data_IF_048258522177
#
_entry.id   IF_048258522177
#
_cell.length_a   1.000
_cell.length_b   1.000
_cell.length_c   1.000
_cell.angle_alpha   90.00
_cell.angle_beta   90.00
_cell.angle_gamma   90.00
#
_symmetry.space_group_name_H-M   'P 1'
#
loop_
_entity.id
_entity.type
_entity.pdbx_description
1 polymer ?
#
# COMPACT_ATOMS: atom_id res chain seq x y z
N UNK A 1 23.88 -50.80 19.93
CA UNK A 1 22.31 -51.21 20.67
C UNK A 1 22.13 -50.53 21.35
N UNK A 2 21.24 -48.74 21.08
CA UNK A 2 21.41 -47.74 21.88
C UNK A 2 19.56 -48.32 22.71
N UNK A 3 19.11 -47.96 24.01
CA UNK A 3 18.48 -48.48 24.87
C UNK A 3 17.17 -47.84 24.63
N UNK A 4 15.74 -48.56 24.65
CA UNK A 4 14.74 -48.73 24.29
C UNK A 4 13.60 -47.26 25.05
N UNK A 5 14.52 -46.68 26.15
CA UNK A 5 13.84 -46.78 27.07
C UNK A 5 14.50 -44.80 26.71
N UNK A 6 15.20 -44.51 26.39
CA UNK A 6 15.23 -43.18 25.74
C UNK A 6 14.76 -42.26 24.55
N UNK A 7 14.67 -43.43 23.83
CA UNK A 7 13.32 -43.74 22.15
C UNK A 7 12.07 -43.47 23.20
N UNK A 8 11.75 -43.79 23.94
CA UNK A 8 10.08 -43.19 24.72
C UNK A 8 10.04 -42.11 25.46
N UNK A 9 11.47 -41.85 26.20
CA UNK A 9 11.48 -40.11 26.70
C UNK A 9 11.67 -39.21 25.80
N UNK A 10 11.83 -39.50 24.40
CA UNK A 10 11.86 -38.64 23.05
C UNK A 10 10.53 -38.76 22.78
N UNK A 11 9.75 -39.80 22.79
CA UNK A 11 8.47 -39.69 22.62
C UNK A 11 7.28 -38.96 23.00
N UNK A 12 7.51 -38.37 24.33
CA UNK A 12 6.59 -37.57 25.00
C UNK A 12 7.69 -36.34 24.97
N UNK A 13 8.44 -35.60 24.17
CA UNK A 13 8.56 -34.47 23.85
C UNK A 13 8.59 -34.08 21.97
N UNK A 14 6.92 -34.51 22.14
CA UNK A 14 6.29 -33.92 20.99
C UNK A 14 6.22 -32.35 20.53
N UNK A 15 7.48 -32.16 20.18
CA UNK A 15 6.89 -30.54 19.45
C UNK A 15 6.02 -30.10 19.28
N UNK A 16 4.98 -30.02 20.00
CA UNK A 16 3.88 -29.52 19.62
C UNK A 16 3.50 -28.14 19.36
N UNK A 17 4.22 -27.25 20.22
CA UNK A 17 4.25 -26.13 20.00
C UNK A 17 5.65 -25.29 19.79
N UNK A 18 5.60 -24.99 18.43
CA UNK A 18 7.00 -24.46 18.03
C UNK A 18 6.46 -22.81 18.31
N UNK A 19 5.76 -22.42 18.85
CA UNK A 19 5.34 -21.32 19.37
C UNK A 19 4.88 -20.98 20.66
N UNK A 20 5.27 -19.47 21.30
CA UNK A 20 5.08 -19.49 22.67
C UNK A 20 4.54 -18.23 22.96
N UNK A 21 3.50 -18.24 23.43
CA UNK A 21 2.71 -16.67 24.00
C UNK A 21 3.35 -16.60 25.52
N UNK A 22 3.46 -15.25 25.96
CA UNK A 22 3.65 -15.21 27.61
C UNK A 22 3.87 -14.05 27.65
N UNK A 23 2.77 -13.75 29.12
CA UNK A 23 2.35 -12.61 29.35
C UNK A 23 3.08 -12.35 30.94
N UNK A 24 3.91 -11.29 31.17
CA UNK A 24 4.90 -11.22 32.25
C UNK A 24 4.44 -9.65 32.68
N UNK A 25 3.81 -9.67 33.46
CA UNK A 25 3.15 -7.93 33.89
C UNK A 25 2.96 -7.20 33.02
N UNK A 26 3.76 -6.73 32.68
CA UNK A 26 3.67 -5.29 31.22
C UNK A 26 4.02 -6.12 30.20
N UNK A 27 5.10 -6.73 29.80
CA UNK A 27 5.36 -7.41 28.32
C UNK A 27 4.76 -8.72 28.13
N UNK A 28 4.56 -8.56 26.91
CA UNK A 28 4.14 -9.59 26.41
C UNK A 28 5.36 -10.05 25.42
N UNK A 29 5.57 -11.34 25.60
CA UNK A 29 6.27 -12.03 24.85
C UNK A 29 5.86 -12.92 23.95
N UNK A 30 6.42 -12.68 22.55
CA UNK A 30 5.81 -13.68 21.51
C UNK A 30 7.13 -14.81 20.73
N UNK A 31 6.91 -16.18 21.03
CA UNK A 31 7.86 -16.86 20.23
C UNK A 31 8.10 -17.58 19.26
N UNK A 32 8.58 -17.52 18.20
CA UNK A 32 8.18 -18.29 16.86
C UNK A 32 6.91 -18.02 16.08
N UNK A 33 6.45 -18.15 14.65
CA UNK A 33 5.78 -17.77 13.92
C UNK A 33 4.16 -17.58 14.35
N UNK A 34 3.90 -19.29 14.71
CA UNK A 34 2.65 -19.11 14.94
C UNK A 34 2.17 -18.45 16.75
N UNK A 35 2.82 -17.78 17.23
CA UNK A 35 2.55 -17.19 18.17
C UNK A 35 2.08 -15.46 17.82
N UNK A 36 2.03 -15.67 16.53
CA UNK A 36 1.37 -13.84 15.72
C UNK A 36 -0.03 -14.05 15.98
N UNK A 37 -0.61 -15.18 15.37
CA UNK A 37 -2.22 -15.87 16.00
C UNK A 37 -2.81 -15.81 16.90
N UNK A 38 -1.84 -15.33 18.24
CA UNK A 38 -2.40 -15.00 19.02
C UNK A 38 -2.93 -13.36 19.21
N UNK A 39 -2.51 -12.99 18.12
CA UNK A 39 -3.07 -11.33 17.96
C UNK A 39 -4.40 -10.93 17.60
N UNK A 40 -4.84 -12.79 16.83
CA UNK A 40 -6.19 -12.88 16.28
C UNK A 40 -6.86 -13.09 17.83
N UNK A 41 -6.58 -13.25 18.54
CA UNK A 41 -7.37 -13.73 19.79
C UNK A 41 -8.17 -12.76 20.49
N UNK A 42 -9.06 -12.89 21.47
CA UNK A 42 -9.95 -11.81 22.70
C UNK A 42 -8.95 -11.94 23.53
N UNK A 43 -7.71 -10.69 23.96
CA UNK A 43 -6.80 -10.12 25.17
C UNK A 43 -8.15 -9.51 25.71
N UNK A 44 -7.80 -9.44 26.91
CA UNK A 44 -8.82 -8.99 28.55
C UNK A 44 -8.64 -7.73 27.97
N UNK A 45 -9.60 -6.59 28.38
CA UNK A 45 -9.67 -5.19 28.29
C UNK A 45 -8.18 -4.82 29.34
N UNK A 46 -8.24 -5.63 30.45
CA UNK A 46 -6.97 -5.07 31.54
C UNK A 46 -5.89 -5.49 31.01
N UNK A 47 -5.61 -6.83 30.39
CA UNK A 47 -4.31 -7.56 29.29
C UNK A 47 -3.55 -6.66 28.74
N UNK A 48 -4.72 -6.11 28.07
CA UNK A 48 -4.61 -5.00 26.68
C UNK A 48 -4.22 -3.61 27.12
N UNK A 49 -4.78 -3.14 28.05
CA UNK A 49 -4.28 -1.63 28.77
C UNK A 49 -3.10 -1.97 29.87
N UNK A 50 -2.82 -2.76 30.51
CA UNK A 50 -1.86 -3.14 31.11
C UNK A 50 -0.15 -3.38 30.16
N UNK A 51 -0.36 -3.99 29.03
CA UNK A 51 0.95 -4.49 28.54
C UNK A 51 1.38 -3.17 27.38
N UNK A 52 2.56 -2.83 27.93
CA UNK A 52 3.60 -1.49 27.54
C UNK A 52 4.42 -1.86 26.22
N UNK A 53 4.91 -3.29 27.00
CA UNK A 53 6.21 -3.73 26.28
C UNK A 53 5.82 -4.92 25.19
N UNK A 54 5.86 -5.20 24.01
CA UNK A 54 6.19 -6.34 22.75
C UNK A 54 7.37 -6.57 22.19
N UNK A 55 7.90 -8.07 22.56
CA UNK A 55 8.71 -8.83 22.38
C UNK A 55 8.55 -10.00 21.22
N UNK A 56 9.39 -9.77 20.34
CA UNK A 56 9.30 -10.71 19.26
C UNK A 56 10.53 -11.45 19.40
N UNK A 57 10.64 -12.69 19.57
CA UNK A 57 11.66 -13.47 19.73
C UNK A 57 11.45 -15.01 18.83
N UNK A 58 12.51 -15.16 17.61
CA UNK A 58 12.39 -16.11 16.82
C UNK A 58 11.70 -16.25 15.77
N UNK A 59 10.53 -15.04 15.37
CA UNK A 59 9.90 -14.89 14.33
C UNK A 59 10.55 -14.01 13.20
N UNK A 60 10.29 -13.87 12.24
CA UNK A 60 10.76 -13.46 10.27
C UNK A 60 10.18 -11.95 10.72
N UNK A 61 10.99 -10.88 10.82
CA UNK A 61 10.05 -9.78 10.39
C UNK A 61 9.47 -9.46 9.62
N UNK A 62 9.74 -10.33 8.67
CA UNK A 62 8.95 -10.25 7.11
C UNK A 62 6.95 -10.32 8.13
N UNK A 63 7.17 -11.31 8.91
CA UNK A 63 5.70 -11.55 9.41
C UNK A 63 5.33 -10.55 10.17
N UNK A 64 6.33 -10.52 11.32
CA UNK A 64 5.55 -9.22 12.11
C UNK A 64 5.23 -7.98 11.28
N UNK A 65 6.00 -7.53 10.41
CA UNK A 65 5.41 -6.72 9.79
C UNK A 65 4.05 -6.56 9.07
N UNK A 66 3.47 -7.92 9.13
CA UNK A 66 1.96 -8.02 8.52
C UNK A 66 1.07 -7.93 9.72
N UNK A 67 1.49 -8.31 10.94
CA UNK A 67 0.65 -8.22 12.35
C UNK A 67 0.65 -6.73 12.73
N UNK A 68 1.50 -5.68 12.67
CA UNK A 68 1.49 -4.27 13.36
C UNK A 68 0.93 -3.72 13.09
N UNK A 69 -0.42 -3.47 12.35
CA UNK A 69 -1.62 -2.58 12.17
C UNK A 69 -1.93 -3.53 13.23
N UNK A 70 -2.87 -4.92 13.57
CA UNK A 70 -2.96 -5.71 14.49
C UNK A 70 -2.61 -5.58 15.73
N UNK A 71 -1.47 -5.61 15.64
CA UNK A 71 -0.77 -5.23 17.73
C UNK A 71 -1.24 -3.69 18.21
N UNK A 72 -1.35 -2.77 17.41
CA UNK A 72 -1.48 -1.62 17.94
C UNK A 72 -3.06 -1.70 18.32
N UNK A 73 -3.70 -2.22 17.11
CA UNK A 73 -5.14 -2.20 17.54
C UNK A 73 -5.24 -3.10 18.53
N UNK A 74 -4.61 -4.12 19.37
CA UNK A 74 -5.22 -4.89 20.46
C UNK A 74 -3.96 -4.48 21.72
N UNK A 75 -3.44 -3.98 21.58
CA UNK A 75 -2.62 -3.25 22.53
C UNK A 75 -2.15 -1.77 22.09
N UNK A 76 -2.56 -0.54 22.58
CA UNK A 76 -2.89 0.76 22.54
C UNK A 76 -1.75 1.39 22.89
N UNK A 77 -1.26 1.11 24.53
CA UNK A 77 -0.75 1.46 24.89
C UNK A 77 0.45 0.81 24.93
N UNK A 78 1.08 0.27 23.67
CA UNK A 78 2.08 -0.74 23.58
C UNK A 78 3.37 0.50 23.11
N UNK A 79 4.08 0.75 23.40
CA UNK A 79 5.19 2.00 23.78
C UNK A 79 6.99 1.45 23.17
N UNK A 80 7.15 0.39 23.62
CA UNK A 80 8.05 -0.30 23.43
C UNK A 80 8.56 -1.81 22.88
N UNK A 81 9.62 -1.45 21.79
CA UNK A 81 9.34 -2.90 20.89
C UNK A 81 10.54 -3.73 21.19
N UNK A 82 10.49 -5.01 21.42
CA UNK A 82 11.68 -6.22 21.69
C UNK A 82 11.92 -6.92 20.33
N UNK A 83 12.91 -6.73 19.48
CA UNK A 83 13.17 -8.09 18.57
C UNK A 83 14.91 -8.35 18.75
N UNK A 84 14.51 -10.09 18.55
CA UNK A 84 15.16 -10.57 19.22
C UNK A 84 15.24 -11.91 17.91
N UNK A 85 16.53 -12.09 17.43
CA UNK A 85 16.12 -13.23 16.45
C UNK A 85 15.33 -13.25 15.18
N UNK A 86 15.44 -11.80 14.92
CA UNK A 86 14.08 -11.80 14.33
C UNK A 86 14.79 -11.70 12.59
N UNK A 87 15.78 -11.95 12.39
CA UNK A 87 16.71 -11.87 10.89
C UNK A 87 16.81 -10.11 10.76
N UNK A 88 16.55 -9.43 10.97
CA UNK A 88 16.43 -7.84 10.51
C UNK A 88 17.72 -7.84 9.88
N UNK A 89 18.12 -7.34 8.52
CA UNK A 89 19.38 -7.33 7.79
C UNK A 89 19.73 -6.05 7.27
N UNK A 90 18.45 -5.55 6.57
CA UNK A 90 18.54 -4.06 6.36
C UNK A 90 17.88 -2.89 6.75
N UNK A 91 18.50 -1.93 6.79
CA UNK A 91 17.98 -0.78 7.56
C UNK A 91 16.76 -0.67 6.85
N UNK A 92 16.11 -0.57 5.77
CA UNK A 92 14.78 -0.40 4.94
C UNK A 92 13.69 -1.49 5.70
N UNK A 93 14.33 -1.96 6.46
CA UNK A 93 13.12 -2.79 7.39
C UNK A 93 12.62 -2.12 8.22
N UNK A 94 13.45 -1.43 8.77
CA UNK A 94 13.01 -0.37 9.42
C UNK A 94 11.94 0.99 9.50
N UNK A 95 11.49 1.01 8.26
CA UNK A 95 10.58 2.00 7.74
C UNK A 95 9.18 1.10 7.80
N UNK A 96 9.06 0.24 7.91
CA UNK A 96 8.06 -0.78 8.31
C UNK A 96 7.17 -0.20 9.69
N UNK A 97 8.23 0.07 10.53
CA UNK A 97 7.54 0.98 11.61
C UNK A 97 7.44 1.92 11.78
N UNK A 98 7.09 2.28 10.73
CA UNK A 98 7.06 4.03 10.88
C UNK A 98 5.00 3.86 10.46
N UNK A 99 4.31 2.84 10.56
CA UNK A 99 3.26 2.39 10.18
C UNK A 99 2.48 2.70 11.28
N UNK A 100 3.26 2.48 12.72
CA UNK A 100 2.91 2.20 13.81
C UNK A 100 2.88 3.59 14.24
N UNK A 101 2.14 3.98 15.90
CA UNK A 101 2.11 5.64 16.37
C UNK A 101 2.52 5.15 17.64
N UNK A 102 3.16 6.19 18.42
CA UNK A 102 3.25 6.48 19.57
C UNK A 102 4.61 5.23 20.15
N UNK A 103 5.80 4.90 19.05
CA UNK A 103 7.05 4.32 19.93
C UNK A 103 7.51 4.91 20.78
N UNK A 104 7.57 5.03 22.10
CA UNK A 104 8.82 5.74 22.50
C UNK A 104 10.13 5.01 22.57
N UNK A 105 10.05 3.48 22.86
CA UNK A 105 11.74 2.44 22.92
C UNK A 105 11.27 1.86 21.83
N UNK A 106 12.55 1.12 21.30
CA UNK A 106 13.14 0.29 20.54
C UNK A 106 14.71 -0.37 21.04
N UNK A 107 14.38 -1.70 20.74
CA UNK A 107 15.40 -2.40 21.23
C UNK A 107 15.76 -3.75 20.18
N UNK A 108 16.40 -4.06 20.12
CA UNK A 108 17.65 -4.69 18.98
C UNK A 108 18.60 -5.87 19.70
N UNK A 109 17.95 -6.64 19.59
CA UNK A 109 19.23 -7.96 19.83
C UNK A 109 20.12 -7.77 19.14
N UNK A 110 21.44 -7.89 19.33
CA UNK A 110 22.33 -8.09 18.45
C UNK A 110 22.73 -9.59 18.15
N UNK A 111 21.90 -10.52 18.86
CA UNK A 111 21.96 -11.92 18.37
C UNK A 111 20.50 -11.88 17.87
N UNK A 112 21.06 -12.81 16.44
CA UNK A 112 20.11 -13.24 15.04
C UNK A 112 19.42 -11.55 14.59
N UNK A 113 20.47 -10.41 14.92
CA UNK A 113 19.80 -9.35 13.91
C UNK A 113 20.96 -8.69 13.32
N UNK A 114 21.55 -9.23 12.23
CA UNK A 114 22.67 -8.52 11.25
C UNK A 114 22.26 -6.88 10.97
N UNK A 115 21.24 -6.19 11.23
CA UNK A 115 21.28 -4.97 10.99
C UNK A 115 22.13 -4.17 12.15
N UNK A 116 22.21 -4.61 13.58
CA UNK A 116 22.92 -3.90 14.60
C UNK A 116 24.22 -4.02 14.25
N UNK A 117 24.78 -4.52 13.26
CA UNK A 117 26.27 -4.77 12.70
C UNK A 117 26.38 -3.52 12.17
N UNK A 118 25.49 -2.65 11.72
CA UNK A 118 25.57 -1.28 10.84
C UNK A 118 25.73 -0.12 11.57
N UNK A 119 26.97 0.36 11.95
CA UNK A 119 27.87 2.01 12.28
C UNK A 119 26.36 2.68 12.89
N UNK A 120 25.55 3.08 11.32
CA UNK A 120 24.91 3.99 10.94
C UNK A 120 23.47 3.87 11.36
N UNK A 121 22.87 2.38 12.07
CA UNK A 121 21.49 1.85 11.99
C UNK A 121 20.72 2.67 12.90
N UNK A 122 21.47 3.39 14.16
CA UNK A 122 20.60 3.94 15.30
C UNK A 122 20.45 5.25 14.78
N UNK A 123 20.68 6.18 14.00
CA UNK A 123 20.93 7.14 13.25
C UNK A 123 19.94 7.36 12.48
N UNK A 124 19.68 6.05 11.22
CA UNK A 124 18.86 5.92 10.41
C UNK A 124 16.97 5.42 10.48
N UNK A 125 17.39 4.95 12.39
CA UNK A 125 16.19 4.02 12.66
C UNK A 125 15.18 5.86 13.49
N UNK A 126 16.32 6.88 13.83
CA UNK A 126 16.07 8.10 14.27
C UNK A 126 15.40 8.97 12.92
N UNK A 127 16.16 8.88 12.17
CA UNK A 127 15.98 9.89 11.12
C UNK A 127 14.09 9.37 10.32
N UNK A 128 14.07 7.72 10.26
CA UNK A 128 13.25 7.60 9.68
C UNK A 128 11.96 7.87 10.55
N UNK A 129 12.16 7.61 12.05
CA UNK A 129 10.94 7.43 12.79
C UNK A 129 10.78 8.37 13.58
N UNK A 130 11.43 9.67 13.20
CA UNK A 130 11.42 10.97 13.73
C UNK A 130 10.02 11.48 14.68
N UNK A 131 9.20 11.02 13.85
CA UNK A 131 7.61 11.29 14.42
C UNK A 131 7.15 10.44 15.70
N UNK A 132 8.37 9.50 15.86
CA UNK A 132 7.65 8.58 17.17
C UNK A 132 8.39 10.11 18.45
N UNK A 133 9.34 10.59 18.29
CA UNK A 133 10.27 10.95 19.13
C UNK A 133 11.18 9.97 20.39
N UNK A 134 11.40 8.86 19.66
CA UNK A 134 11.93 7.90 20.53
C UNK A 134 12.70 8.55 22.04
N UNK A 135 12.45 7.99 22.95
CA UNK A 135 13.38 8.35 24.48
C UNK A 135 14.89 7.56 23.87
N UNK A 136 14.23 5.91 23.63
CA UNK A 136 15.69 4.96 24.14
C UNK A 136 15.74 4.26 23.33
N UNK A 137 17.03 3.52 22.86
CA UNK A 137 17.33 2.73 21.59
C UNK A 137 18.76 2.02 22.09
N UNK A 138 18.12 0.57 22.55
CA UNK A 138 18.71 -0.61 22.98
C UNK A 138 19.16 -0.03 24.03
N UNK A 139 18.56 0.81 25.17
CA UNK A 139 18.86 1.23 26.43
C UNK A 139 19.44 2.39 26.41
N UNK A 140 20.24 2.75 25.64
CA UNK A 140 20.86 4.11 25.34
C UNK A 140 19.69 5.54 25.16
N UNK A 141 20.19 6.42 25.67
CA UNK A 141 19.08 7.59 25.75
C UNK A 141 19.44 8.70 24.24
N UNK A 142 18.44 8.65 24.02
CA UNK A 142 18.46 9.32 22.23
C UNK A 142 18.58 10.99 22.50
N UNK A 143 19.35 11.64 22.75
CA UNK A 143 19.96 12.88 22.71
C UNK A 143 19.50 14.01 21.28
N UNK A 144 19.31 14.90 21.58
CA UNK A 144 19.09 15.81 20.67
C UNK A 144 19.96 16.31 19.56
N UNK A 145 21.52 15.76 20.02
CA UNK A 145 22.65 15.91 19.18
C UNK A 145 22.49 14.77 18.47
N UNK A 146 22.06 13.67 18.09
CA UNK A 146 21.92 12.43 17.92
C UNK A 146 20.45 12.39 16.29
N UNK A 147 19.50 12.98 17.26
CA UNK A 147 18.73 13.91 16.36
C UNK A 147 19.09 14.62 15.22
N UNK A 148 19.91 15.98 15.27
CA UNK A 148 20.73 16.48 14.67
C UNK A 148 21.40 15.35 13.59
N UNK A 149 22.52 14.60 14.25
CA UNK A 149 23.20 14.18 13.40
C UNK A 149 22.41 13.00 12.32
N UNK A 150 21.60 12.94 12.91
CA UNK A 150 20.94 11.74 11.76
C UNK A 150 19.75 12.49 10.56
N UNK A 151 19.68 13.86 11.25
CA UNK A 151 19.07 14.86 10.10
C UNK A 151 20.66 14.87 8.82
N UNK A 152 21.24 15.42 9.61
CA UNK A 152 22.66 15.74 8.66
C UNK A 152 22.53 14.42 7.84
N UNK A 153 23.21 12.98 7.99
CA UNK A 153 23.44 11.99 7.44
C UNK A 153 22.29 11.70 6.64
N UNK A 154 21.01 11.51 6.40
CA UNK A 154 20.14 11.12 6.11
C UNK A 154 19.29 11.91 5.44
N UNK A 155 18.66 13.29 5.69
CA UNK A 155 18.46 14.09 5.62
C UNK A 155 18.35 14.64 3.73
N UNK A 156 19.20 14.43 3.33
CA UNK A 156 19.53 14.41 1.66
C UNK A 156 18.47 13.05 0.77
N UNK A 157 18.86 11.80 1.48
CA UNK A 157 17.99 10.50 1.30
C UNK A 157 16.73 10.93 1.25
N UNK A 158 15.75 11.73 1.84
CA UNK A 158 14.14 12.16 1.49
C UNK A 158 14.09 13.12 0.47
N UNK A 159 15.64 13.94 0.41
CA UNK A 159 15.15 14.80 -0.79
C UNK A 159 15.45 14.03 -2.12
N UNK A 160 16.46 13.54 -2.32
CA UNK A 160 16.66 12.10 -3.38
C UNK A 160 15.51 11.27 -4.18
N UNK A 161 15.20 10.53 -2.46
CA UNK A 161 13.86 9.88 -2.56
C UNK A 161 12.35 10.62 -3.18
N UNK A 162 12.44 11.59 -3.10
CA UNK A 162 11.40 13.15 -3.55
C UNK A 162 11.75 13.05 -4.62
N UNK A 163 12.80 13.81 -4.95
CA UNK A 163 12.74 14.45 -6.84
C UNK A 163 12.80 13.26 -7.79
N UNK A 164 13.42 11.79 -7.06
CA UNK A 164 13.35 10.92 -8.66
C UNK A 164 11.89 10.70 -8.72
N UNK A 165 10.67 10.71 -8.40
CA UNK A 165 9.51 9.98 -8.36
C UNK A 165 8.51 11.28 -9.09
N UNK A 166 7.82 10.21 -10.34
CA UNK A 166 6.64 11.11 -10.72
C UNK A 166 5.50 11.74 -10.16
N UNK A 167 5.14 12.86 -10.47
CA UNK A 167 3.97 13.39 -9.50
C UNK A 167 2.64 12.40 -9.17
N UNK A 168 2.52 11.55 -10.83
CA UNK A 168 1.14 10.83 -9.99
C UNK A 168 1.36 9.60 -9.40
N UNK A 169 2.68 9.37 -8.94
CA UNK A 169 3.27 8.19 -7.92
C UNK A 169 2.68 8.97 -6.19
N UNK A 170 3.37 10.37 -6.77
CA UNK A 170 2.91 11.02 -5.24
C UNK A 170 1.36 10.97 -5.20
N UNK A 171 0.73 11.60 -5.89
CA UNK A 171 -1.08 11.64 -5.21
C UNK A 171 -1.60 10.48 -4.87
N UNK A 172 -0.44 9.06 -5.97
CA UNK A 172 -1.35 7.91 -5.17
C UNK A 172 -1.24 7.49 -3.71
N UNK A 173 0.08 7.75 -3.50
CA UNK A 173 1.02 7.37 -2.22
C UNK A 173 -0.02 8.61 -1.30
N UNK A 174 -0.46 9.90 -1.84
CA UNK A 174 -1.20 10.85 -0.63
C UNK A 174 -3.05 10.15 -0.74
N UNK A 175 -3.36 9.56 -2.05
CA UNK A 175 -4.37 9.62 -1.92
C UNK A 175 -4.51 8.15 -0.97
N UNK A 176 -3.93 7.49 -0.66
CA UNK A 176 -3.85 6.33 0.64
C UNK A 176 -4.26 7.03 1.80
N UNK A 177 -3.61 8.48 1.98
CA UNK A 177 -3.71 8.66 3.07
C UNK A 177 -4.67 9.25 3.47
N UNK A 178 -5.41 10.44 2.40
CA UNK A 178 -6.93 11.06 2.21
C UNK A 178 -8.10 9.53 2.25
N UNK A 179 -7.87 8.57 1.48
CA UNK A 179 -8.77 7.06 1.68
C UNK A 179 -8.82 6.72 3.61
N UNK A 180 -7.44 6.60 4.09
CA UNK A 180 -7.54 6.43 5.25
C UNK A 180 -8.40 7.34 6.68
N UNK A 181 -8.67 8.45 6.08
CA UNK A 181 -8.71 9.74 6.42
C UNK A 181 -10.60 9.53 6.27
N UNK A 182 -10.51 9.15 5.11
CA UNK A 182 -12.17 9.00 4.66
C UNK A 182 -13.17 7.53 5.51
N UNK A 183 -11.96 6.97 5.61
CA UNK A 183 -12.50 5.67 6.04
C UNK A 183 -12.80 5.84 7.62
N UNK A 184 -12.02 6.31 8.63
CA UNK A 184 -11.97 7.01 9.88
C UNK A 184 -13.14 7.83 9.77
N UNK A 185 -13.41 8.36 8.88
CA UNK A 185 -14.47 9.76 9.17
C UNK A 185 -15.97 9.35 8.84
N UNK A 186 -15.80 8.33 8.04
CA UNK A 186 -17.20 7.84 7.65
C UNK A 186 -17.63 6.24 8.78
N UNK A 187 -17.01 5.93 9.60
CA UNK A 187 -17.00 4.96 10.73
C UNK A 187 -17.46 5.76 12.05
N UNK A 188 -17.25 6.72 12.38
CA UNK A 188 -17.70 7.92 13.24
C UNK A 188 -19.09 8.54 12.87
N UNK A 189 -19.83 8.21 11.44
CA UNK A 189 -20.93 9.16 11.41
C UNK A 189 -22.41 8.40 12.12
N UNK A 190 -22.76 7.75 13.19
CA UNK A 190 -22.99 7.21 13.71
C UNK A 190 -23.47 7.57 15.66
N UNK A 191 -23.79 8.85 15.19
CA UNK A 191 -24.31 9.81 16.43
C UNK A 191 -24.30 11.42 16.33
N UNK A 192 -25.87 11.40 16.82
CA UNK A 192 -26.29 12.69 16.58
C UNK A 192 -25.30 14.25 16.50
N UNK A 193 -25.99 15.19 16.19
CA UNK A 193 -25.15 17.08 16.25
C UNK A 193 -25.83 17.24 17.71
N UNK A 194 -24.95 18.18 18.35
CA UNK A 194 -25.35 18.63 19.41
C UNK A 194 -24.19 19.66 20.10
N UNK A 195 -24.06 21.11 19.45
CA UNK A 195 -23.80 22.17 20.66
C UNK A 195 -21.92 22.43 20.94
N UNK A 196 -21.35 23.42 20.57
CA UNK A 196 -20.49 24.48 20.88
C UNK A 196 -19.74 23.93 21.95
N UNK A 197 -18.52 23.93 21.54
CA UNK A 197 -17.35 24.45 22.59
C UNK A 197 -16.31 25.37 20.99
N UNK A 198 -15.78 26.55 21.33
CA UNK A 198 -14.98 26.84 20.70
C UNK A 198 -13.43 26.70 21.37
N UNK A 199 -13.02 25.67 21.31
CA UNK A 199 -11.24 25.71 21.63
C UNK A 199 -10.39 25.49 20.29
N UNK A 200 -10.27 26.54 19.71
CA UNK A 200 -9.14 26.46 18.82
C UNK A 200 -7.29 26.35 19.30
N UNK A 201 -7.00 25.58 18.81
CA UNK A 201 -5.44 25.11 18.20
C UNK A 201 -4.73 23.77 18.09
N UNK A 202 -5.99 22.67 18.11
CA UNK A 202 -5.17 21.54 17.55
C UNK A 202 -4.27 20.60 16.56
N UNK A 203 -4.97 21.88 15.55
CA UNK A 203 -5.25 21.03 13.86
C UNK A 203 -3.53 21.66 14.06
N UNK A 204 -2.58 22.26 14.21
CA UNK A 204 -1.58 22.60 14.00
C UNK A 204 -0.72 21.12 13.77
N UNK A 205 -0.82 19.88 14.63
CA UNK A 205 0.15 19.07 15.09
C UNK A 205 0.37 18.18 14.12
N UNK A 206 -0.92 17.88 13.27
CA UNK A 206 -1.08 16.74 12.31
C UNK A 206 0.11 16.92 10.62
N UNK A 207 0.98 17.54 10.96
CA UNK A 207 2.03 17.89 10.15
C UNK A 207 3.52 17.44 10.69
N UNK A 208 3.43 16.49 11.43
CA UNK A 208 4.15 15.37 11.88
C UNK A 208 5.44 14.28 11.16
N UNK A 209 4.67 14.04 9.94
CA UNK A 209 5.69 14.28 8.64
C UNK A 209 6.23 14.93 7.71
N UNK A 210 7.58 14.86 7.65
CA UNK A 210 8.16 15.69 6.88
C UNK A 210 7.76 14.94 5.39
N UNK A 211 7.47 15.65 4.63
CA UNK A 211 6.25 14.37 3.32
C UNK A 211 7.50 13.90 2.77
N UNK A 212 8.87 14.03 2.28
CA UNK A 212 9.58 13.35 1.55
C UNK A 212 10.21 12.47 2.69
N UNK A 213 10.19 11.99 3.98
CA UNK A 213 9.97 10.93 4.66
C UNK A 213 9.40 9.52 4.16
N UNK A 214 8.03 9.78 4.33
CA UNK A 214 7.21 8.91 3.96
C UNK A 214 7.10 7.90 2.59
N UNK A 215 7.95 8.33 1.94
CA UNK A 215 8.13 8.08 0.56
C UNK A 215 9.16 6.81 0.51
N UNK A 216 9.78 7.00 1.81
CA UNK A 216 11.27 5.65 2.57
C UNK A 216 9.62 4.28 2.80
N UNK A 217 9.64 3.65 2.24
CA UNK A 217 8.66 2.33 2.31
C UNK A 217 9.45 1.21 2.64
N UNK A 218 8.87 0.36 3.67
CA UNK A 218 9.49 -0.79 3.37
C UNK A 218 7.95 -1.55 2.56
N UNK A 219 8.34 -2.62 1.55
CA UNK A 219 7.45 -3.76 1.32
C UNK A 219 8.40 -4.80 1.42
N UNK A 220 7.31 -5.95 2.02
CA UNK A 220 8.28 -7.08 2.06
C UNK A 220 8.09 -7.65 0.41
N UNK A 221 8.96 -8.68 0.82
CA UNK A 221 9.18 -9.49 -0.81
C UNK A 221 7.99 -10.12 -1.38
N UNK A 222 7.24 -10.95 -1.01
CA UNK A 222 5.70 -10.76 -1.78
C UNK A 222 5.03 -9.44 -2.18
N UNK A 223 4.87 -8.68 -1.64
CA UNK A 223 4.19 -7.74 -1.82
C UNK A 223 5.33 -6.86 -3.11
N UNK A 224 6.58 -6.69 -2.71
CA UNK A 224 7.12 -6.61 -4.38
C UNK A 224 6.44 -7.07 -5.10
N UNK A 225 6.88 -8.77 -5.49
CA UNK A 225 6.36 -9.34 -6.17
C UNK A 225 4.87 -9.29 -6.77
N UNK A 226 3.82 -8.92 -5.88
CA UNK A 226 2.80 -8.71 -6.36
C UNK A 226 2.60 -7.37 -7.06
N UNK A 227 3.02 -6.41 -6.83
CA UNK A 227 3.64 -5.34 -7.70
C UNK A 227 3.81 -5.16 -8.57
N UNK A 228 4.44 -6.10 -8.81
CA UNK A 228 5.32 -6.06 -9.70
C UNK A 228 4.48 -7.08 -11.39
N UNK A 229 4.29 -7.77 -10.48
CA UNK A 229 2.91 -8.66 -11.39
C UNK A 229 1.86 -7.86 -11.95
N UNK A 230 1.46 -6.97 -11.47
CA UNK A 230 0.20 -5.88 -11.41
C UNK A 230 1.08 -4.61 -11.99
N UNK A 231 2.10 -3.85 -12.44
CA UNK A 231 2.82 -3.40 -13.67
C UNK A 231 3.30 -3.60 -14.73
N UNK A 232 3.32 -5.37 -14.51
CA UNK A 232 3.33 -6.26 -15.79
C UNK A 232 2.22 -6.09 -16.72
N UNK A 233 0.86 -6.85 -15.76
CA UNK A 233 -0.25 -6.90 -16.42
C UNK A 233 -0.89 -5.54 -16.68
N UNK A 234 -0.71 -4.23 -16.28
CA UNK A 234 -0.90 -3.14 -16.64
C UNK A 234 -0.58 -2.51 -17.77
N UNK A 235 1.00 -2.95 -17.88
CA UNK A 235 1.75 -2.59 -19.40
C UNK A 235 1.13 -3.54 -20.09
N UNK A 236 1.28 -4.99 -19.92
CA UNK A 236 -0.16 -5.70 -21.66
C UNK A 236 -1.21 -5.16 -21.98
N UNK A 237 -2.19 -5.04 -20.45
CA UNK A 237 -3.04 -4.27 -20.83
C UNK A 237 -3.15 -2.29 -21.86
N UNK A 238 -2.51 -2.06 -21.48
CA UNK A 238 -1.98 -0.65 -21.87
C UNK A 238 -1.38 -1.15 -23.60
N UNK A 239 -0.74 -1.61 -23.82
CA UNK A 239 -0.57 -2.31 -25.42
C UNK A 239 -1.13 -3.01 -26.12
N UNK A 240 -2.24 -3.62 -25.59
CA UNK A 240 -3.21 -4.10 -26.30
C UNK A 240 -3.93 -3.22 -26.73
N UNK A 241 -3.95 -2.16 -25.56
CA UNK A 241 -5.42 -0.90 -25.78
C UNK A 241 -5.00 -0.51 -27.27
N UNK A 242 -3.87 0.04 -26.45
CA UNK A 242 -3.02 0.57 -28.22
C UNK A 242 -2.91 -0.22 -29.63
N UNK A 243 -2.56 -1.18 -29.51
CA UNK A 243 -2.86 -2.05 -30.76
C UNK A 243 -4.14 -1.44 -31.25
N UNK A 244 -5.39 -2.18 -30.45
CA UNK A 244 -6.85 -2.36 -31.35
C UNK A 244 -7.24 -0.91 -31.40
N UNK A 245 -7.05 0.01 -30.76
CA UNK A 245 -7.09 2.00 -31.35
C UNK A 245 -6.00 1.62 -32.31
N UNK A 246 -5.12 1.62 -33.01
CA UNK A 246 -4.67 2.06 -33.99
C UNK A 246 -4.89 0.61 -35.02
N UNK A 247 -5.42 -0.44 -34.61
CA UNK A 247 -5.56 -1.07 -35.86
C UNK A 247 -7.46 -0.75 -35.89
N UNK A 248 -8.16 -0.21 -35.08
CA UNK A 248 -9.43 0.67 -35.25
C UNK A 248 -9.26 2.05 -36.60
N UNK A 249 -8.22 2.63 -36.18
CA UNK A 249 -7.67 4.06 -36.80
C UNK A 249 -7.76 3.46 -38.48
N UNK A 250 -6.57 2.49 -38.50
CA UNK A 250 -6.30 1.68 -39.74
C UNK A 250 -7.35 1.71 -40.49
N UNK A 251 -8.63 0.40 -40.22
CA UNK A 251 -9.49 0.13 -41.13
C UNK A 251 -10.44 1.28 -41.07
N UNK A 252 -10.80 2.32 -40.35
CA UNK A 252 -11.26 3.85 -40.59
C UNK A 252 -10.71 4.34 -41.80
N UNK A 253 -9.17 4.42 -41.42
CA UNK A 253 -9.07 5.11 -42.99
C UNK A 253 -8.53 4.57 -44.21
N UNK A 254 -8.90 3.14 -43.85
CA UNK A 254 -8.97 2.09 -45.18
C UNK A 254 -10.12 2.10 -45.94
N UNK A 255 -11.64 2.15 -45.00
CA UNK A 255 -12.80 2.25 -45.68
C UNK A 255 -13.00 4.00 -46.12
N UNK A 256 -12.48 4.70 -45.42
CA UNK A 256 -12.34 6.54 -45.89
C UNK A 256 -11.48 6.26 -47.30
N UNK A 257 -10.63 5.69 -47.38
CA UNK A 257 -9.78 5.80 -49.01
C UNK A 257 -10.93 5.54 -49.96
N UNK A 258 -11.20 4.11 -49.59
CA UNK A 258 -12.14 3.25 -50.43
C UNK A 258 -13.34 4.37 -50.89
N UNK A 259 -13.58 4.65 -50.00
CA UNK A 259 -15.05 5.63 -49.96
C UNK A 259 -14.68 6.80 -51.16
N UNK A 260 -13.37 7.66 -50.65
CA UNK A 260 -12.97 8.77 -51.77
C UNK A 260 -12.98 8.20 -53.30
N UNK A 261 -12.19 7.33 -53.44
CA UNK A 261 -12.36 6.87 -54.59
C UNK A 261 -13.94 6.68 -55.57
N UNK A 262 -14.67 6.04 -54.36
CA UNK A 262 -16.07 5.68 -54.94
C UNK A 262 -16.57 6.72 -55.37
N UNK A 263 -16.20 7.51 -54.61
CA UNK A 263 -17.64 8.77 -54.05
C UNK A 263 -17.63 9.74 -55.49
N UNK A 264 -16.65 10.16 -56.35
CA UNK A 264 -17.26 10.55 -57.39
C UNK A 264 -18.23 10.04 -58.33
N UNK A 265 -17.39 8.95 -58.63
CA UNK A 265 -18.32 8.22 -59.79
C UNK A 265 -20.03 7.84 -58.78
N UNK A 266 -20.21 7.25 -57.99
CA UNK A 266 -21.16 7.53 -57.35
C UNK A 266 -22.22 8.36 -57.12
N UNK A 267 -21.60 9.87 -57.17
CA UNK A 267 -22.47 11.16 -57.22
C UNK A 267 -22.74 11.23 -58.38
N UNK A 268 -22.01 11.01 -59.71
CA UNK A 268 -22.09 11.09 -60.89
C UNK A 268 -23.58 10.26 -61.57
N UNK A 269 -23.37 9.34 -61.15
CA UNK A 269 -24.61 8.19 -61.16
C UNK A 269 -25.75 8.57 -60.37
N UNK A 270 -25.56 9.27 -59.61
CA UNK A 270 -27.09 9.70 -58.61
C UNK A 270 -27.59 10.59 -59.16
N UNK A 271 -26.38 11.79 -59.78
CA UNK A 271 -27.18 13.03 -60.33
C UNK A 271 -27.39 12.46 -61.99
N UNK A 272 -26.92 11.89 -62.90
CA UNK A 272 -27.74 11.16 -63.74
C UNK A 272 -28.05 10.54 -63.87
N UNK A 273 -29.01 9.63 -62.90
CA UNK A 273 -30.13 9.09 -62.64
C UNK A 273 -31.30 9.92 -62.39
N UNK A 274 -30.75 10.45 -61.30
CA UNK A 274 -32.01 11.71 -61.28
C UNK A 274 -32.63 13.05 -62.15
N UNK A 275 -31.77 12.69 -63.31
CA UNK A 275 -31.69 14.06 -64.62
C UNK A 275 -32.36 13.10 -65.35
N UNK A 276 -31.97 11.35 -65.05
CA UNK A 276 -33.00 11.12 -66.13
C UNK A 276 -34.17 10.59 -65.96
N UNK A 277 -34.58 10.55 -65.05
CA UNK A 277 -36.05 10.68 -64.14
C UNK A 277 -36.15 11.79 -64.22
N UNK A 278 -36.53 12.83 -64.04
CA UNK A 278 -36.89 14.06 -64.39
C UNK A 278 -36.79 14.49 -65.97
N UNK A 279 -36.24 14.52 -66.95
CA UNK A 279 -36.24 14.72 -68.40
C UNK A 279 -37.55 14.09 -68.65
N UNK A 280 -38.54 13.41 -68.59
CA UNK A 280 -39.89 12.43 -68.74
C UNK A 280 -40.77 13.44 -68.09
N UNK A 281 -40.99 14.78 -68.37
CA UNK A 281 -41.83 15.51 -66.87
C UNK A 281 -43.17 14.50 -66.56
N UNK A 282 -43.84 13.82 -67.77
CA UNK A 282 -44.96 13.41 -67.87
C UNK A 282 -44.79 12.00 -67.03
N UNK A 283 -43.91 11.27 -67.30
CA UNK A 283 -43.71 9.77 -66.34
C UNK A 283 -43.35 9.82 -65.30
N UNK A 284 -42.49 11.13 -64.82
CA UNK A 284 -41.99 11.68 -63.52
C UNK A 284 -43.32 11.99 -62.52
N UNK A 285 -44.16 12.68 -63.22
CA UNK A 285 -45.25 13.32 -62.67
C UNK A 285 -45.96 11.89 -62.39
N UNK A 286 -46.69 10.83 -63.15
CA UNK A 286 -46.65 9.82 -62.87
C UNK A 286 -46.56 9.00 -61.58
N UNK A 287 -45.12 8.65 -61.77
CA UNK A 287 -44.30 8.13 -60.38
C UNK A 287 -44.51 8.73 -59.08
N UNK A 288 -44.27 9.91 -59.21
CA UNK A 288 -44.63 10.71 -58.22
C UNK A 288 -46.02 10.18 -57.81
N UNK A 289 -46.67 10.62 -58.40
CA UNK A 289 -48.64 10.25 -58.09
C UNK A 289 -48.61 9.12 -57.61
N UNK A 290 -47.79 7.84 -58.06
CA UNK A 290 -48.05 6.66 -57.84
C UNK A 290 -47.58 6.51 -56.45
N UNK A 291 -46.18 6.59 -56.16
CA UNK A 291 -45.79 6.95 -54.95
C UNK A 291 -46.41 7.76 -53.72
N UNK A 292 -47.00 8.81 -53.99
CA UNK A 292 -47.90 9.15 -52.97
C UNK A 292 -48.90 8.40 -52.88
N UNK A 293 -49.39 7.57 -53.74
CA UNK A 293 -50.69 6.40 -53.61
C UNK A 293 -50.56 5.48 -53.23
N UNK A 294 -48.90 4.90 -53.40
CA UNK A 294 -49.03 3.14 -52.22
C UNK A 294 -47.93 3.78 -51.12
N UNK A 295 -47.89 5.12 -50.56
CA UNK A 295 -47.23 5.48 -49.08
C UNK A 295 -48.74 5.93 -48.68
N UNK A 296 -49.66 5.24 -48.72
CA UNK A 296 -51.13 5.55 -48.18
C UNK A 296 -51.59 4.08 -47.75
#
# INVERSE_FOLDING_TARGET
PLDPVLTSALQGLSVTDTHLVEVDGDTLSLYGSGALESLDRNWSVQTAGTVTTVSFAFIEFDEIVQVLPKLKMKFPNSMHLKFKETNLVMLQQFNALAQLRRIDQLTIDPHGNPVVNFTLWKYYVLFRLSHFSMQKINGTEVTQNDMIMAERLFGILAHVASSELPQYRVISILGDARKKQFRYLQETKGKKPGIVNEENNDSKRLAGENTNRAMLNYTTRDFYNEKLEDIKEKKKFCQMYIEDLVKEATEINKKNEALQKLWPQMFIELVRDAVIEIRSKNSYMKLCLQQITDQK
#
